data_IF_448729248969
#
_entry.id   IF_448729248969
#
_cell.length_a   1.000
_cell.length_b   1.000
_cell.length_c   1.000
_cell.angle_alpha   90.00
_cell.angle_beta   90.00
_cell.angle_gamma   90.00
#
_symmetry.space_group_name_H-M   'P 1'
#
loop_
_entity.id
_entity.type
_entity.pdbx_description
1 polymer ?
#
# COMPACT_ATOMS: atom_id res chain seq x y z
N UNK A 1 10.84 -5.38 -15.63
CA UNK A 1 10.39 -4.26 -15.38
C UNK A 1 9.28 -3.70 -15.30
N UNK A 2 7.87 -4.63 -15.24
CA UNK A 2 6.93 -4.79 -15.19
C UNK A 2 6.25 -4.89 -13.62
N UNK A 3 6.89 -5.66 -13.15
CA UNK A 3 6.41 -5.72 -11.58
C UNK A 3 6.82 -3.99 -10.67
N UNK A 4 7.45 -3.33 -11.56
CA UNK A 4 7.89 -1.82 -11.08
C UNK A 4 6.56 -1.19 -10.88
N UNK A 5 6.16 -0.44 -12.03
CA UNK A 5 5.11 0.32 -12.51
C UNK A 5 3.59 -0.07 -12.01
N UNK A 6 3.46 -1.77 -12.52
CA UNK A 6 2.33 -2.63 -11.80
C UNK A 6 2.10 -2.10 -10.16
N UNK A 7 3.10 -2.30 -9.17
CA UNK A 7 3.33 -1.72 -8.14
C UNK A 7 3.02 -0.77 -8.03
N UNK A 8 3.91 0.17 -8.31
CA UNK A 8 3.69 1.59 -7.95
C UNK A 8 2.56 2.42 -8.30
N UNK A 9 1.55 1.84 -9.20
CA UNK A 9 0.34 2.36 -9.47
C UNK A 9 -0.75 1.94 -8.98
N UNK A 10 -0.73 0.44 -8.15
CA UNK A 10 -1.10 -0.48 -7.50
C UNK A 10 -1.16 0.53 -5.88
N UNK A 11 -0.08 0.47 -5.35
CA UNK A 11 0.05 1.40 -3.93
C UNK A 11 -0.13 2.71 -4.04
N UNK A 12 -0.31 3.65 -5.18
CA UNK A 12 -0.14 5.20 -5.21
C UNK A 12 -2.33 5.06 -5.09
N UNK A 13 -2.46 3.96 -5.63
CA UNK A 13 -4.27 4.26 -5.53
C UNK A 13 -4.87 3.40 -4.88
N UNK A 14 -4.33 2.25 -3.84
CA UNK A 14 -4.82 1.55 -2.86
C UNK A 14 -4.42 2.21 -1.29
N UNK A 15 -3.51 3.57 -1.37
CA UNK A 15 -3.11 4.24 -0.21
C UNK A 15 -3.30 5.71 -0.01
N UNK A 16 -4.10 6.34 -1.32
CA UNK A 16 -4.92 7.59 -1.37
C UNK A 16 -5.77 7.30 -1.01
N UNK A 17 -6.34 8.32 0.10
CA UNK A 17 -7.64 8.02 1.04
C UNK A 17 -7.67 7.17 1.65
N UNK A 18 -6.33 6.02 1.91
CA UNK A 18 -6.68 5.51 3.20
C UNK A 18 -5.81 5.61 4.37
N UNK A 19 -5.68 4.91 5.29
CA UNK A 19 -5.56 5.12 6.85
C UNK A 19 -3.80 5.43 6.64
N UNK A 20 -2.98 5.05 6.15
CA UNK A 20 -1.68 4.99 5.95
C UNK A 20 -1.22 6.89 5.67
N UNK A 21 -2.60 7.35 4.09
CA UNK A 21 -2.38 8.84 3.99
C UNK A 21 -2.42 9.75 5.23
N UNK A 22 -3.71 9.19 5.80
CA UNK A 22 -4.41 9.93 7.21
C UNK A 22 -3.58 10.20 7.92
N UNK A 23 -2.81 8.99 8.46
CA UNK A 23 -2.15 8.89 10.04
C UNK A 23 -0.79 9.76 9.29
N UNK A 24 0.01 9.59 7.94
CA UNK A 24 0.94 10.94 7.86
C UNK A 24 0.44 12.55 7.87
N UNK A 25 -0.52 12.51 7.36
CA UNK A 25 -1.35 14.14 7.80
C UNK A 25 -1.45 14.06 9.10
N UNK A 26 -1.31 13.32 10.42
CA UNK A 26 -2.16 13.62 11.39
C UNK A 26 -0.55 14.27 12.42
N UNK A 27 0.11 12.87 11.81
CA UNK A 27 1.81 12.52 12.42
C UNK A 27 2.17 14.16 11.89
N UNK A 28 2.30 15.05 10.73
CA UNK A 28 2.39 16.00 10.24
C UNK A 28 1.97 17.34 11.36
N UNK A 29 0.65 16.86 11.43
CA UNK A 29 0.02 17.93 11.95
C UNK A 29 0.44 18.16 13.50
N UNK A 30 0.63 16.77 14.12
CA UNK A 30 1.31 16.19 15.71
C UNK A 30 2.86 17.49 15.65
N UNK A 31 2.87 17.07 14.81
CA UNK A 31 4.65 17.68 15.10
C UNK A 31 5.47 18.59 14.21
N UNK A 32 6.00 19.20 14.42
CA UNK A 32 6.50 20.49 13.59
C UNK A 32 7.57 19.99 12.64
N UNK A 33 8.39 18.86 12.95
CA UNK A 33 9.15 18.52 12.23
C UNK A 33 9.02 17.29 10.98
N UNK A 34 8.40 18.12 10.11
CA UNK A 34 7.83 17.27 8.75
C UNK A 34 9.29 16.43 8.62
N UNK A 35 10.25 16.87 8.38
CA UNK A 35 11.42 15.80 7.42
C UNK A 35 11.60 14.69 8.25
N UNK A 36 11.64 14.86 9.87
CA UNK A 36 11.25 13.65 10.57
C UNK A 36 10.70 12.47 10.67
N UNK A 37 9.22 12.76 10.47
CA UNK A 37 7.88 12.05 10.01
C UNK A 37 7.95 11.61 8.99
N UNK A 38 8.44 12.31 7.83
CA UNK A 38 8.85 11.82 6.69
C UNK A 38 10.06 10.74 6.29
N UNK A 39 10.94 10.93 7.02
CA UNK A 39 11.99 9.88 7.14
C UNK A 39 11.60 8.69 7.69
N UNK A 40 10.79 8.93 9.05
CA UNK A 40 9.90 7.59 9.42
C UNK A 40 9.02 6.80 8.70
N UNK A 41 8.57 7.61 8.44
CA UNK A 41 7.40 6.97 7.21
C UNK A 41 7.98 6.40 6.08
N UNK A 42 8.74 6.65 5.37
CA UNK A 42 9.90 6.30 4.11
C UNK A 42 10.28 5.21 4.67
N UNK A 43 11.40 4.96 5.48
CA UNK A 43 12.02 4.03 6.31
C UNK A 43 10.98 2.58 6.53
N UNK A 44 10.13 2.74 7.30
CA UNK A 44 9.16 2.17 7.70
C UNK A 44 8.09 1.51 6.58
N UNK A 45 8.01 2.22 5.29
CA UNK A 45 7.50 1.69 4.30
C UNK A 45 8.16 0.98 3.19
N UNK A 46 9.77 1.78 3.28
CA UNK A 46 11.05 0.60 2.79
C UNK A 46 10.91 -0.51 3.34
N UNK A 47 11.06 -0.63 4.58
CA UNK A 47 10.90 -2.33 5.43
C UNK A 47 10.33 -3.12 5.04
N UNK A 48 8.54 -2.68 5.23
CA UNK A 48 7.27 -3.48 4.73
C UNK A 48 7.75 -4.10 3.19
N UNK A 49 7.84 -2.97 2.18
CA UNK A 49 7.81 -3.06 0.86
C UNK A 49 8.90 -4.60 0.77
N UNK A 50 9.89 -4.57 1.07
CA UNK A 50 11.12 -5.26 0.51
C UNK A 50 10.65 -7.04 1.64
N UNK A 51 10.00 -6.75 2.51
CA UNK A 51 9.57 -7.96 3.25
C UNK A 51 8.46 -8.52 2.39
N UNK A 52 8.04 -7.48 2.46
CA UNK A 52 6.57 -8.64 1.94
C UNK A 52 6.80 -8.65 -0.03
N UNK A 53 7.91 -8.06 -0.43
CA UNK A 53 8.20 -8.69 -2.18
C UNK A 53 9.36 -9.76 -1.90
N UNK A 54 10.27 -9.50 -0.78
CA UNK A 54 10.96 -11.15 -0.57
C UNK A 54 9.80 -12.32 -0.05
N UNK A 55 8.81 -12.11 0.81
CA UNK A 55 8.23 -13.62 0.97
C UNK A 55 7.44 -13.50 -0.50
N UNK A 56 6.89 -12.72 -1.17
CA UNK A 56 6.55 -13.00 -2.24
C UNK A 56 7.24 -13.52 -3.26
N UNK A 57 8.76 -13.88 -3.63
CA UNK A 57 9.44 -14.36 -4.39
C UNK A 57 9.15 -15.80 -4.52
N UNK A 58 9.11 -16.28 -2.81
CA UNK A 58 9.45 -17.15 -2.38
C UNK A 58 8.25 -18.69 -3.06
N UNK A 59 7.46 -17.67 -3.36
CA UNK A 59 5.75 -18.27 -3.97
C UNK A 59 6.04 -18.88 -5.30
N UNK A 60 6.84 -17.66 -6.02
CA UNK A 60 7.10 -18.10 -7.49
C UNK A 60 7.83 -19.47 -7.63
N UNK A 61 8.88 -19.71 -6.85
CA UNK A 61 9.60 -20.72 -6.49
C UNK A 61 9.37 -22.18 -6.27
N UNK A 62 7.86 -22.37 -5.48
CA UNK A 62 6.96 -23.31 -5.35
C UNK A 62 6.07 -23.71 -5.78
N UNK A 63 5.50 -22.93 -6.49
CA UNK A 63 3.95 -22.83 -7.56
C UNK A 63 4.74 -22.49 -8.55
N UNK A 64 3.39 -23.47 -9.41
CA UNK A 64 3.28 -23.17 -10.83
C UNK A 64 2.59 -21.41 -11.34
N UNK A 65 2.51 -21.21 -12.24
CA UNK A 65 2.47 -19.76 -13.18
C UNK A 65 0.81 -19.84 -12.55
N UNK A 66 -0.04 -20.19 -13.00
CA UNK A 66 -1.56 -20.04 -12.71
C UNK A 66 -2.29 -19.56 -11.18
N UNK A 67 -2.01 -20.47 -10.57
CA UNK A 67 -1.70 -20.81 -8.94
C UNK A 67 -1.23 -19.30 -8.84
N UNK A 68 0.07 -18.70 -9.41
CA UNK A 68 0.12 -17.11 -8.70
C UNK A 68 -0.65 -16.40 -9.82
N UNK A 69 -1.29 -16.34 -10.81
CA UNK A 69 -2.01 -15.27 -10.99
C UNK A 69 -3.31 -15.21 -10.43
N UNK A 70 -3.82 -16.70 -10.08
CA UNK A 70 -5.28 -16.71 -8.87
C UNK A 70 -4.49 -15.85 -7.45
N UNK A 71 -3.72 -16.25 -6.82
CA UNK A 71 -3.14 -15.47 -5.58
C UNK A 71 -3.00 -13.56 -5.70
N UNK A 72 -2.31 -13.21 -7.17
CA UNK A 72 -2.69 -11.64 -7.60
C UNK A 72 -3.80 -11.47 -7.77
N UNK A 73 -4.63 -12.16 -8.26
CA UNK A 73 -6.12 -11.69 -8.87
C UNK A 73 -6.55 -11.63 -7.08
N UNK A 74 -6.92 -12.64 -6.26
CA UNK A 74 -7.37 -12.50 -5.13
C UNK A 74 -6.91 -11.38 -4.50
N UNK A 75 -5.66 -11.12 -3.97
CA UNK A 75 -4.91 -9.95 -3.40
C UNK A 75 -5.11 -8.72 -3.93
N UNK A 76 -5.43 -8.61 -5.32
CA UNK A 76 -6.22 -6.88 -5.82
C UNK A 76 -7.47 -7.52 -5.51
N UNK A 77 -8.46 -7.94 -5.84
CA UNK A 77 -9.30 -8.54 -5.33
C UNK A 77 -10.04 -7.79 -4.02
N UNK A 78 -9.35 -8.79 -3.02
CA UNK A 78 -9.42 -8.20 -1.50
C UNK A 78 -9.27 -7.13 -1.18
N UNK A 79 -8.27 -6.72 -1.66
CA UNK A 79 -7.33 -5.08 -1.25
C UNK A 79 -8.47 -4.07 -2.04
N UNK A 80 -9.51 -4.01 -3.12
CA UNK A 80 -10.56 -3.53 -3.68
C UNK A 80 -11.74 -3.21 -2.55
N UNK A 81 -11.93 -5.01 -2.09
CA UNK A 81 -13.42 -4.86 -0.85
C UNK A 81 -12.82 -4.08 0.05
N UNK A 82 -11.38 -4.20 0.69
CA UNK A 82 -10.80 -3.79 1.52
C UNK A 82 -10.94 -2.22 1.47
N UNK A 83 -10.95 -1.57 0.27
CA UNK A 83 -11.02 -0.13 0.09
C UNK A 83 -12.37 0.30 0.06
N UNK A 84 -13.19 -0.86 -0.23
CA UNK A 84 -14.78 -0.49 -0.33
C UNK A 84 -15.45 -0.45 1.23
N UNK A 85 -15.01 -1.38 2.02
CA UNK A 85 -15.32 -1.75 3.50
C UNK A 85 -15.64 -0.42 4.37
N UNK A 86 -16.25 -0.63 5.11
CA UNK A 86 -16.28 0.57 6.44
C UNK A 86 -15.52 0.59 7.03
N UNK A 87 -14.60 2.17 7.40
CA UNK A 87 -13.16 1.85 7.88
C UNK A 87 -12.96 1.66 9.53
N UNK A 88 -12.72 1.33 10.02
CA UNK A 88 -12.41 1.52 11.46
C UNK A 88 -11.41 2.53 11.70
N UNK A 89 -12.05 3.30 13.29
CA UNK A 89 -11.17 4.67 13.51
C UNK A 89 -9.85 4.19 13.65
N UNK A 90 -9.17 5.30 13.31
CA UNK A 90 -7.61 5.07 13.08
C UNK A 90 -6.99 5.65 14.68
N UNK A 91 -6.29 4.65 14.93
CA UNK A 91 -5.51 5.47 16.09
C UNK A 91 -4.38 6.37 15.57
N UNK A 92 -4.26 7.61 16.27
CA UNK A 92 -3.64 8.71 15.56
C UNK A 92 -2.40 8.97 16.73
N UNK A 93 -1.70 7.85 17.35
CA UNK A 93 -0.89 7.82 18.25
C UNK A 93 -0.40 8.98 19.41
N UNK A 94 -1.50 9.53 19.47
CA UNK A 94 -1.70 10.84 20.17
C UNK A 94 -1.03 10.14 21.88
N UNK A 95 -1.04 9.03 22.39
CA UNK A 95 -0.54 8.64 23.59
C UNK A 95 0.79 8.26 23.63
N UNK A 96 1.76 8.49 22.26
CA UNK A 96 3.15 7.98 22.18
C UNK A 96 4.03 9.07 22.76
N UNK A 97 4.84 8.68 23.26
CA UNK A 97 5.82 10.23 23.61
C UNK A 97 7.31 10.21 23.38
N UNK A 98 6.83 9.10 22.07
CA UNK A 98 8.26 8.87 21.48
C UNK A 98 8.65 10.32 20.35
N UNK A 99 9.72 10.79 19.99
CA UNK A 99 9.82 11.78 18.74
C UNK A 99 9.29 11.49 17.40
N UNK A 100 9.63 12.32 16.57
CA UNK A 100 8.74 12.36 15.51
C UNK A 100 9.07 11.37 14.61
N UNK A 101 10.16 11.36 14.23
CA UNK A 101 10.74 9.93 13.48
C UNK A 101 10.15 8.13 13.97
N UNK A 102 10.67 8.22 15.24
CA UNK A 102 10.47 6.67 15.95
C UNK A 102 8.93 6.48 15.81
N UNK A 103 7.89 7.82 16.01
CA UNK A 103 6.69 7.59 16.08
C UNK A 103 5.73 7.51 14.51
N UNK A 104 6.58 8.08 13.48
CA UNK A 104 5.97 7.62 12.25
C UNK A 104 6.72 6.48 11.62
N UNK A 105 8.02 5.91 12.09
CA UNK A 105 8.58 4.44 11.82
C UNK A 105 7.46 3.44 12.89
N UNK A 106 7.52 3.55 13.67
CA UNK A 106 6.82 1.92 14.26
C UNK A 106 5.24 2.48 14.20
N UNK A 107 4.92 3.38 14.09
CA UNK A 107 3.24 3.47 13.98
C UNK A 107 3.17 2.95 12.71
N UNK A 108 3.66 3.31 11.69
CA UNK A 108 3.51 2.74 10.01
C UNK A 108 3.61 1.78 9.63
N UNK A 109 5.14 1.18 10.77
CA UNK A 109 5.51 -0.41 10.24
C UNK A 109 4.19 -1.52 11.01
N UNK A 110 3.45 -0.92 11.52
CA UNK A 110 2.87 -1.73 12.55
C UNK A 110 1.46 -1.54 11.71
N UNK A 111 1.14 -0.28 11.47
CA UNK A 111 0.11 -0.24 10.36
C UNK A 111 0.24 -0.88 9.06
N UNK A 112 1.33 -1.09 8.60
CA UNK A 112 0.86 -1.75 6.68
C UNK A 112 1.51 -3.07 7.10
N UNK A 113 1.85 -3.71 8.37
CA UNK A 113 1.95 -5.17 8.56
C UNK A 113 0.52 -6.11 8.57
N UNK A 114 0.82 -6.78 7.42
CA UNK A 114 -0.48 -7.05 7.15
C UNK A 114 -1.74 -6.46 6.57
N UNK A 115 -1.73 -5.41 6.17
CA UNK A 115 -2.44 -4.91 5.51
C UNK A 115 -2.23 -5.04 4.12
N UNK A 116 -3.58 -4.36 3.21
CA UNK A 116 -4.07 -4.77 1.54
C UNK A 116 -2.32 -4.45 1.13
N UNK A 117 -1.71 -3.56 1.59
CA UNK A 117 -0.52 -3.78 0.46
C UNK A 117 0.69 -4.31 0.17
N UNK A 118 0.59 -4.64 1.36
CA UNK A 118 1.58 -6.23 1.73
C UNK A 118 1.32 -7.38 0.60
N UNK A 119 -0.15 -7.13 0.56
CA UNK A 119 -0.20 -9.18 -0.17
C UNK A 119 -0.35 -8.27 -1.35
N UNK A 120 -0.44 -7.08 -2.11
CA UNK A 120 -0.42 -6.55 -3.50
C UNK A 120 1.15 -6.50 -3.86
N UNK A 121 2.13 -6.54 -2.56
CA UNK A 121 3.77 -5.99 -2.92
C UNK A 121 4.30 -7.70 -3.36
N UNK A 122 3.18 -8.60 -2.31
CA UNK A 122 4.17 -9.75 -2.02
C UNK A 122 3.55 -10.61 -3.70
N UNK A 123 2.20 -10.54 -4.05
CA UNK A 123 1.48 -10.99 -5.16
C UNK A 123 2.41 -10.48 -6.73
N UNK A 124 2.44 -9.29 -6.36
CA UNK A 124 3.33 -8.57 -7.75
C UNK A 124 4.74 -9.32 -7.86
N UNK A 125 5.28 -9.28 -6.41
CA UNK A 125 6.72 -9.94 -6.64
C UNK A 125 6.54 -11.52 -7.03
N UNK A 126 5.40 -12.34 -6.74
CA UNK A 126 5.88 -13.49 -6.94
C UNK A 126 5.59 -14.03 -8.94
N UNK A 127 4.91 -13.15 -9.54
CA UNK A 127 4.47 -12.41 -10.54
C UNK A 127 6.25 -12.04 -11.74
N UNK A 128 6.89 -11.53 -10.88
CA UNK A 128 8.04 -10.81 -11.53
C UNK A 128 9.04 -11.55 -11.46
N UNK A 129 9.78 -11.85 -11.94
CA UNK A 129 11.00 -12.80 -12.12
C UNK A 129 12.28 -12.21 -11.21
N UNK A 130 11.99 -10.56 -11.22
CA UNK A 130 13.17 -10.49 -9.71
C UNK A 130 12.07 -8.94 -8.93
N UNK A 131 11.98 -9.58 -7.57
CA UNK A 131 11.21 -9.50 -6.76
C UNK A 131 11.67 -7.56 -5.99
N UNK A 132 12.59 -7.26 -6.37
CA UNK A 132 13.70 -6.00 -6.24
C UNK A 132 12.17 -4.95 -6.95
N UNK A 133 12.34 -5.23 -7.84
CA UNK A 133 11.26 -4.29 -8.78
C UNK A 133 9.43 -3.90 -8.24
N UNK A 134 8.94 -5.16 -7.85
CA UNK A 134 7.92 -4.97 -6.89
C UNK A 134 8.36 -3.75 -5.90
N UNK A 135 8.95 -4.36 -4.88
CA UNK A 135 9.80 -3.76 -3.65
C UNK A 135 9.29 -2.29 -3.84
N UNK A 136 10.52 -1.47 -4.88
CA UNK A 136 10.40 -0.37 -5.33
C UNK A 136 9.52 0.30 -5.84
N UNK A 137 8.65 -0.40 -6.27
CA UNK A 137 7.44 -0.14 -7.48
C UNK A 137 6.84 0.42 -5.89
N UNK A 138 6.43 -0.55 -5.02
CA UNK A 138 5.93 -0.72 -4.23
C UNK A 138 6.16 0.81 -3.01
N UNK A 139 7.09 0.79 -2.68
CA UNK A 139 7.70 2.10 -1.73
C UNK A 139 7.59 3.26 -2.53
N UNK A 140 8.37 3.63 -3.69
CA UNK A 140 7.95 4.88 -4.86
C UNK A 140 6.03 5.38 -4.49
N UNK A 141 5.25 4.02 -4.87
CA UNK A 141 3.60 4.41 -4.85
C UNK A 141 3.63 4.80 -3.55
N UNK A 142 3.67 4.32 -2.73
CA UNK A 142 2.94 4.21 -1.34
C UNK A 142 3.97 6.09 -0.70
N UNK A 143 5.22 6.13 -1.11
CA UNK A 143 5.16 7.55 -1.11
C UNK A 143 5.03 8.47 -2.07
N UNK A 144 4.56 8.68 -3.16
CA UNK A 144 3.90 9.52 -3.89
C UNK A 144 2.66 9.36 -3.86
N UNK A 145 1.39 8.64 -2.82
CA UNK A 145 0.49 9.16 -2.21
C UNK A 145 0.79 9.14 -0.77
N UNK A 146 1.42 9.68 -0.22
CA UNK A 146 1.66 9.81 1.33
C UNK A 146 2.19 11.23 1.05
N UNK A 147 3.75 11.64 0.58
CA UNK A 147 3.63 12.89 0.23
C UNK A 147 3.09 14.03 0.39
N UNK A 148 2.21 14.12 -0.42
CA UNK A 148 0.74 15.46 -0.32
C UNK A 148 0.27 15.61 1.30
N UNK A 149 0.06 14.31 1.46
CA UNK A 149 -0.92 14.44 2.79
C UNK A 149 0.43 15.29 4.19
N UNK A 150 1.74 14.77 3.83
CA UNK A 150 2.47 15.49 4.93
C UNK A 150 2.69 16.85 4.62
N UNK A 151 2.90 17.29 3.13
CA UNK A 151 2.97 18.47 2.80
C UNK A 151 1.48 19.27 3.07
N UNK A 152 0.42 19.10 2.78
CA UNK A 152 -1.19 19.61 2.59
C UNK A 152 -1.76 19.64 3.86
N UNK A 153 -1.18 18.47 5.12
CA UNK A 153 -1.79 17.97 6.00
C UNK A 153 -3.70 18.19 5.69
N UNK A 154 -4.29 18.99 6.74
CA UNK A 154 -5.92 19.29 6.78
C UNK A 154 -6.74 19.64 5.41
N UNK A 155 -5.39 20.25 4.85
CA UNK A 155 -6.31 20.86 3.33
C UNK A 155 -5.99 19.81 2.23
N UNK A 156 -5.43 18.32 2.27
CA UNK A 156 -4.99 17.69 1.08
C UNK A 156 -7.11 17.28 1.43
N UNK A 157 -7.71 17.03 2.38
CA UNK A 157 -8.79 16.37 2.04
C UNK A 157 -10.30 17.46 1.70
N UNK A 158 -9.84 18.79 1.64
CA UNK A 158 -10.20 19.73 0.80
C UNK A 158 -9.85 20.05 -0.54
N UNK A 159 -8.82 19.77 -1.00
CA UNK A 159 -8.40 19.84 -2.39
C UNK A 159 -8.51 18.50 -3.05
N UNK A 160 -8.83 17.02 -2.54
CA UNK A 160 -8.78 16.24 -3.31
C UNK A 160 -10.46 15.45 -2.74
N UNK A 161 -11.01 14.59 -3.37
CA UNK A 161 -12.13 13.85 -3.40
C UNK A 161 -11.46 12.64 -2.89
N UNK A 162 -11.17 12.32 -1.72
CA UNK A 162 -10.20 10.95 -1.45
C UNK A 162 -11.28 9.73 -1.15
N UNK A 163 -12.34 10.24 -0.58
CA UNK A 163 -13.50 9.40 -0.81
C UNK A 163 -13.58 8.86 -2.26
N UNK A 164 -14.15 9.58 -3.06
CA UNK A 164 -14.37 9.28 -4.59
C UNK A 164 -13.35 8.14 -5.01
N UNK A 165 -12.20 8.90 -5.36
CA UNK A 165 -10.94 8.79 -5.61
C UNK A 165 -11.00 6.92 -4.96
N UNK A 166 -10.83 6.69 -3.71
CA UNK A 166 -10.90 5.31 -3.14
C UNK A 166 -11.64 4.46 -3.71
N UNK A 167 -12.73 4.84 -3.77
CA UNK A 167 -14.47 4.00 -4.12
C UNK A 167 -13.68 3.95 -5.74
N UNK A 168 -13.50 4.45 -6.35
CA UNK A 168 -13.38 4.50 -8.03
C UNK A 168 -11.67 3.20 -8.24
N UNK A 169 -11.23 3.37 -7.60
CA UNK A 169 -10.05 2.50 -7.49
C UNK A 169 -10.39 1.39 -6.92
N UNK A 170 -10.85 0.99 -5.38
CA UNK A 170 -11.22 -0.10 -4.93
C UNK A 170 -12.45 -0.75 -6.33
N UNK A 171 -13.22 0.00 -7.02
CA UNK A 171 -14.04 -0.54 -7.78
C UNK A 171 -13.14 -1.35 -9.03
N UNK A 172 -12.31 -0.23 -9.55
CA UNK A 172 -11.48 -1.14 -10.47
C UNK A 172 -10.27 -2.31 -10.26
N UNK A 173 -9.95 -2.57 -8.34
CA UNK A 173 -9.13 -3.33 -7.85
C UNK A 173 -10.01 -4.73 -8.25
N UNK A 174 -11.48 -4.62 -7.76
CA UNK A 174 -12.18 -5.60 -7.75
C UNK A 174 -12.49 -6.02 -9.23
N UNK A 175 -12.78 -5.55 -10.23
CA UNK A 175 -12.65 -5.82 -11.86
C UNK A 175 -11.22 -6.11 -12.24
N UNK A 176 -9.96 -5.98 -11.79
CA UNK A 176 -8.62 -6.63 -12.27
C UNK A 176 -8.88 -7.65 -11.67
N UNK A 177 -8.92 -7.40 -10.01
CA UNK A 177 -8.59 -9.03 -9.63
C UNK A 177 -9.58 -9.96 -10.12
N UNK A 178 -10.93 -9.51 -10.46
CA UNK A 178 -11.63 -10.70 -11.07
C UNK A 178 -10.94 -11.22 -12.63
N UNK A 179 -10.90 -9.93 -13.31
CA UNK A 179 -10.35 -10.83 -14.16
C UNK A 179 -9.36 -11.85 -14.35
N UNK A 180 -8.13 -11.36 -13.39
CA UNK A 180 -7.12 -12.15 -13.66
C UNK A 180 -7.23 -13.24 -12.40
N UNK A 181 -8.55 -13.84 -11.49
CA UNK A 181 -8.76 -15.01 -11.12
C UNK A 181 -9.54 -16.30 -12.27
N UNK A 182 -10.44 -15.00 -13.11
CA UNK A 182 -10.85 -15.44 -14.44
C UNK A 182 -10.16 -16.38 -15.85
N UNK A 183 -8.67 -15.22 -15.89
CA UNK A 183 -7.85 -16.04 -16.79
C UNK A 183 -6.80 -16.92 -15.88
N UNK A 184 -7.05 -17.18 -14.88
CA UNK A 184 -5.85 -18.32 -14.21
C UNK A 184 -7.17 -19.62 -13.99
N UNK A 185 -8.06 -19.63 -14.26
CA UNK A 185 -9.09 -21.08 -14.62
C UNK A 185 -9.36 -21.06 -15.94
N UNK A 186 -8.56 -20.28 -17.12
CA UNK A 186 -8.72 -20.29 -18.56
C UNK A 186 -10.50 -20.64 -18.79
N UNK A 187 -11.14 -19.72 -18.25
CA UNK A 187 -12.51 -19.13 -18.61
C UNK A 187 -12.66 -17.87 -19.61
N UNK A 188 -11.28 -16.96 -20.10
CA UNK A 188 -11.18 -15.71 -20.83
C UNK A 188 -9.44 -15.99 -20.97
#
# INVERSE_FOLDING_TARGET
MDGLIATFLSLLFSETGDRTQLLAAALALRFSNNRAVFAGFGLASLANCLLSAFAGSFVDEWISQDPVRLFNGLAHFLAGIAMLAWRRNLDLLTRWKTGPFLTAFLGVFILQFGDKGQFIIGANAAMAGHWIFPAIGGWLGTIAAVLPAIILKDKLAKLLPLKRIRIGAGLLFCAFGLLQALRAWHFI
#
